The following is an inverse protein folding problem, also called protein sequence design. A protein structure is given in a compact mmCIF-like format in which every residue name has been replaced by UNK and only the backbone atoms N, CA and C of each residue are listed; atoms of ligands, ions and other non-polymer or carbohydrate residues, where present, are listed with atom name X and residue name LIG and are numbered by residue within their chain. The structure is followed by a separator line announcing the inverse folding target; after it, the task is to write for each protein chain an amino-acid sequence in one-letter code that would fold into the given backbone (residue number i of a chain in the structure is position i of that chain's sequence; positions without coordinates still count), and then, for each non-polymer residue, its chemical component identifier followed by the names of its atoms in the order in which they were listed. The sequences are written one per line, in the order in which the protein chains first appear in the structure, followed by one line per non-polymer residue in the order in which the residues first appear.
data_IF_909718071301
#
_entry.id   IF_909718071301
#
_cell.length_a   1.000
_cell.length_b   1.000
_cell.length_c   1.000
_cell.angle_alpha   90.00
_cell.angle_beta   90.00
_cell.angle_gamma   90.00
#
_symmetry.space_group_name_H-M   'P 1'
#
loop_
_entity.id
_entity.type
_entity.pdbx_description
1 polymer ?
#
# COMPACT_ATOMS: atom_id res chain seq x y z
N UNK A 1 -57.05 15.75 -18.20
CA UNK A 1 -56.57 16.09 -17.50
C UNK A 1 -55.58 15.63 -16.52
N UNK A 2 -55.45 14.12 -17.17
CA UNK A 2 -54.45 12.69 -16.75
C UNK A 2 -53.16 12.94 -17.11
N UNK A 3 -53.24 13.76 -17.54
CA UNK A 3 -51.08 14.30 -18.55
C UNK A 3 -50.49 15.08 -17.27
N UNK A 4 -51.10 16.20 -16.24
CA UNK A 4 -50.42 17.00 -15.82
C UNK A 4 -49.75 16.36 -14.06
N UNK A 5 -50.06 14.95 -14.11
CA UNK A 5 -49.83 14.04 -12.95
C UNK A 5 -48.56 13.55 -13.14
N UNK A 6 -48.24 13.53 -14.53
CA UNK A 6 -47.05 12.32 -14.78
C UNK A 6 -45.90 12.99 -14.79
N UNK A 7 -46.44 14.52 -15.18
CA UNK A 7 -44.92 16.12 -15.25
C UNK A 7 -44.54 15.87 -14.09
N UNK A 8 -45.23 15.87 -13.38
CA UNK A 8 -44.83 16.22 -12.12
C UNK A 8 -44.26 15.48 -11.09
N UNK A 9 -44.36 14.02 -11.10
CA UNK A 9 -43.85 13.22 -10.49
C UNK A 9 -42.68 12.89 -10.81
N UNK A 10 -42.00 13.14 -12.29
CA UNK A 10 -40.59 12.89 -12.82
C UNK A 10 -39.80 13.61 -12.22
N UNK A 11 -40.30 15.08 -12.61
CA UNK A 11 -39.92 16.22 -11.86
C UNK A 11 -39.50 16.16 -10.30
N UNK A 12 -40.22 15.62 -9.27
CA UNK A 12 -39.82 15.13 -8.09
C UNK A 12 -38.85 14.20 -7.81
N UNK A 13 -38.88 13.27 -8.82
CA UNK A 13 -37.79 12.05 -8.59
C UNK A 13 -36.51 12.39 -8.91
N UNK A 14 -36.22 13.37 -9.45
CA UNK A 14 -34.83 14.15 -10.36
C UNK A 14 -34.03 15.35 -9.28
N UNK A 15 -35.23 15.81 -7.85
CA UNK A 15 -34.90 16.27 -6.98
C UNK A 15 -34.36 15.62 -5.62
N UNK A 16 -34.69 14.77 -5.82
CA UNK A 16 -34.33 13.57 -4.93
C UNK A 16 -32.91 12.91 -4.80
N UNK A 17 -32.68 12.36 -6.47
CA UNK A 17 -31.21 12.24 -6.21
C UNK A 17 -30.04 13.55 -5.99
N UNK A 18 -30.05 13.67 -4.44
CA UNK A 18 -29.04 14.37 -3.97
C UNK A 18 -27.74 14.38 -4.42
N UNK A 19 -27.12 15.70 -5.16
CA UNK A 19 -26.01 15.68 -5.58
C UNK A 19 -24.56 14.58 -4.85
N UNK A 20 -24.53 14.02 -6.11
CA UNK A 20 -23.29 12.52 -5.62
C UNK A 20 -22.40 13.59 -5.01
N UNK A 21 -22.35 13.19 -3.98
CA UNK A 21 -20.93 14.07 -3.50
C UNK A 21 -19.60 13.04 -4.15
N UNK A 22 -19.20 13.77 -4.85
CA UNK A 22 -17.83 13.06 -5.63
C UNK A 22 -16.64 12.28 -4.81
N UNK A 23 -17.37 11.34 -4.82
CA UNK A 23 -16.11 10.41 -3.78
C UNK A 23 -14.72 10.47 -4.56
N UNK A 24 -14.05 11.54 -4.21
CA UNK A 24 -12.72 11.93 -4.98
C UNK A 24 -11.86 10.14 -3.87
N UNK A 25 -11.87 8.68 -5.16
CA UNK A 25 -11.32 7.84 -4.81
C UNK A 25 -9.82 8.34 -4.17
N UNK A 26 -9.25 7.71 -2.84
CA UNK A 26 -8.14 8.21 -2.15
C UNK A 26 -7.23 7.27 -3.06
N UNK A 27 -6.15 8.37 -3.15
CA UNK A 27 -5.09 7.63 -4.08
C UNK A 27 -4.48 6.54 -3.46
N UNK A 28 -3.70 5.52 -3.64
CA UNK A 28 -3.17 4.72 -3.42
C UNK A 28 -1.85 4.46 -3.97
N UNK A 29 -1.15 4.65 -3.14
CA UNK A 29 0.43 4.77 -2.80
C UNK A 29 0.87 3.52 -4.04
N UNK A 30 1.85 4.28 -4.86
CA UNK A 30 2.75 3.51 -6.10
C UNK A 30 4.10 3.67 -5.92
N UNK A 31 4.92 3.07 -6.23
CA UNK A 31 6.22 3.15 -6.61
C UNK A 31 7.37 2.19 -5.55
N UNK A 32 8.73 2.58 -5.37
CA UNK A 32 9.49 1.88 -4.59
C UNK A 32 10.48 2.72 -4.14
N UNK A 33 10.60 2.38 -2.73
CA UNK A 33 11.87 3.26 -2.13
C UNK A 33 13.06 2.41 -1.32
N UNK A 34 14.42 2.71 -1.69
CA UNK A 34 15.28 1.87 -1.31
C UNK A 34 16.56 2.70 -0.35
N UNK A 35 17.01 1.81 0.60
CA UNK A 35 17.89 2.38 1.95
C UNK A 35 19.30 2.02 1.68
N UNK A 36 20.09 2.91 1.98
CA UNK A 36 21.35 2.25 2.15
C UNK A 36 22.14 2.69 3.31
N UNK A 37 23.09 1.92 4.28
CA UNK A 37 23.46 2.13 5.13
C UNK A 37 24.52 1.39 5.82
N UNK A 38 24.66 1.45 7.04
CA UNK A 38 25.66 0.63 7.55
C UNK A 38 24.47 -0.53 8.88
N UNK A 39 24.92 -1.82 9.07
CA UNK A 39 24.23 -1.79 10.27
C UNK A 39 25.05 -3.21 10.94
N UNK A 40 24.73 -3.41 12.04
CA UNK A 40 25.35 -4.66 12.75
C UNK A 40 24.19 -6.30 12.98
N UNK A 41 24.89 -6.98 12.43
CA UNK A 41 24.30 -8.34 12.36
C UNK A 41 24.22 -8.61 14.09
N UNK A 42 23.14 -8.68 15.01
CA UNK A 42 23.16 -9.12 16.01
C UNK A 42 22.01 -10.62 16.34
N UNK A 43 21.85 -10.95 17.51
CA UNK A 43 21.25 -11.86 18.25
C UNK A 43 20.21 -11.33 18.87
N UNK A 44 18.91 -12.22 19.74
CA UNK A 44 17.67 -11.30 20.06
C UNK A 44 18.01 -10.18 21.17
N UNK A 45 19.33 -10.61 21.47
CA UNK A 45 19.55 -8.85 22.79
C UNK A 45 20.04 -8.10 22.23
N UNK A 46 20.39 -7.85 20.87
CA UNK A 46 20.70 -6.72 20.35
C UNK A 46 22.28 -7.05 20.31
N UNK A 47 23.19 -8.17 20.98
CA UNK A 47 24.48 -8.61 21.23
C UNK A 47 24.61 -9.11 19.82
N UNK A 48 26.29 -8.37 19.54
CA UNK A 48 27.19 -8.68 18.00
C UNK A 48 26.65 -9.92 17.93
N UNK A 49 26.74 -10.09 16.62
CA UNK A 49 26.35 -11.90 15.70
C UNK A 49 27.44 -11.58 14.45
N UNK A 50 27.31 -13.09 13.84
CA UNK A 50 28.06 -13.00 12.51
C UNK A 50 26.78 -13.18 12.22
N UNK A 51 26.88 -12.65 10.38
CA UNK A 51 25.99 -13.01 9.64
C UNK A 51 25.28 -14.40 9.62
N UNK A 52 25.59 -15.62 9.70
CA UNK A 52 25.98 -16.81 9.49
C UNK A 52 24.44 -17.39 10.77
N UNK A 53 24.76 -16.45 12.36
CA UNK A 53 24.18 -16.61 13.05
C UNK A 53 23.13 -15.69 13.93
N UNK A 54 23.27 -14.62 13.08
CA UNK A 54 22.36 -13.34 13.43
C UNK A 54 20.54 -13.55 13.34
N UNK A 55 19.83 -12.97 14.25
CA UNK A 55 18.38 -12.92 14.35
C UNK A 55 17.91 -11.69 14.41
N UNK A 56 18.62 -10.72 14.54
CA UNK A 56 18.21 -9.45 14.72
C UNK A 56 18.97 -8.43 13.68
N UNK A 57 18.60 -7.50 13.76
CA UNK A 57 19.34 -6.64 12.47
C UNK A 57 19.52 -5.16 13.58
N UNK A 58 20.75 -4.24 13.73
CA UNK A 58 20.55 -2.90 14.64
C UNK A 58 21.74 -2.23 13.67
N UNK A 59 20.50 -1.36 12.93
CA UNK A 59 20.76 -0.34 11.76
C UNK A 59 21.59 1.16 12.39
N UNK A 60 22.11 1.51 14.26
CA UNK A 60 23.31 2.14 14.35
C UNK A 60 23.90 1.54 15.28
N UNK A 61 24.07 0.54 15.00
CA UNK A 61 25.19 -0.44 15.67
C UNK A 61 25.70 -0.35 16.95
N UNK A 62 24.75 -0.13 18.00
CA UNK A 62 24.69 0.31 19.21
C UNK A 62 24.48 -0.46 20.11
N UNK A 63 23.57 -1.83 19.90
CA UNK A 63 23.68 -2.85 20.68
C UNK A 63 22.17 -3.01 21.74
N UNK A 64 21.28 -1.63 21.06
CA UNK A 64 20.18 -1.75 22.19
C UNK A 64 18.66 -1.81 20.75
N UNK A 65 17.88 -2.25 21.16
CA UNK A 65 16.52 -2.13 20.39
C UNK A 65 16.15 -0.53 20.18
N UNK A 66 16.44 -0.02 19.06
CA UNK A 66 16.08 1.41 18.79
C UNK A 66 15.94 1.80 17.45
N UNK A 67 16.58 3.25 17.00
CA UNK A 67 15.95 3.44 15.49
C UNK A 67 17.28 4.37 14.70
N UNK A 68 17.86 3.53 13.82
CA UNK A 68 18.89 4.01 12.89
C UNK A 68 18.56 5.26 12.17
N UNK A 69 19.63 6.00 11.53
CA UNK A 69 19.07 6.58 10.14
C UNK A 69 19.90 6.52 9.07
N UNK A 70 19.04 6.16 7.96
CA UNK A 70 19.55 5.53 6.79
C UNK A 70 19.40 6.21 5.59
N UNK A 71 20.83 6.43 4.79
CA UNK A 71 19.81 7.18 3.53
C UNK A 71 19.24 6.59 2.42
N UNK A 72 18.18 7.52 1.94
CA UNK A 72 17.07 6.84 0.39
C UNK A 72 18.35 6.87 -0.66
N UNK A 73 18.27 5.79 -0.91
CA UNK A 73 19.54 5.55 -1.99
C UNK A 73 18.21 5.13 -3.41
N UNK A 74 17.07 4.95 -3.48
CA UNK A 74 15.87 4.73 -4.37
C UNK A 74 14.81 5.58 -3.88
N UNK A 75 14.12 5.85 -4.92
CA UNK A 75 13.17 6.73 -4.58
C UNK A 75 12.27 6.97 -6.26
N UNK A 76 11.22 6.26 -6.58
CA UNK A 76 10.00 6.48 -7.29
C UNK A 76 8.58 6.31 -7.52
N UNK A 77 7.74 6.97 -8.19
CA UNK A 77 6.53 6.75 -7.60
C UNK A 77 6.14 8.15 -6.58
N UNK A 78 5.30 7.55 -5.64
CA UNK A 78 4.77 9.11 -4.90
C UNK A 78 5.94 8.76 -3.82
N UNK A 79 7.05 7.68 -3.88
CA UNK A 79 8.01 8.49 -3.29
C UNK A 79 8.75 9.90 -3.12
N UNK A 80 9.28 10.09 -4.87
CA UNK A 80 9.91 10.81 -5.32
C UNK A 80 9.96 11.62 -4.85
N UNK A 81 9.06 12.47 -4.60
CA UNK A 81 8.92 13.90 -4.35
C UNK A 81 8.60 14.30 -2.40
N UNK A 82 8.45 12.85 -1.77
CA UNK A 82 8.12 13.40 -0.37
C UNK A 82 9.65 12.70 0.30
N UNK A 83 10.29 12.05 -0.07
CA UNK A 83 11.28 11.00 0.07
C UNK A 83 12.08 10.82 -0.75
N UNK A 84 12.63 11.92 -1.43
CA UNK A 84 13.80 11.95 -2.55
C UNK A 84 15.01 11.18 -2.07
N UNK A 85 15.60 10.67 -3.22
CA UNK A 85 17.30 10.19 -3.00
C UNK A 85 18.23 11.11 -2.23
N UNK A 86 18.97 10.57 -1.63
CA UNK A 86 19.60 11.91 -0.46
C UNK A 86 19.49 12.27 0.79
N UNK A 87 17.56 12.09 0.85
CA UNK A 87 16.91 12.26 1.81
C UNK A 87 17.34 11.39 2.98
N UNK A 88 17.28 11.51 4.55
CA UNK A 88 17.03 10.29 5.41
C UNK A 88 15.93 9.68 5.95
N UNK A 89 16.26 8.88 6.19
CA UNK A 89 15.18 7.62 6.55
C UNK A 89 15.62 7.11 8.04
N UNK A 90 14.41 7.31 8.71
CA UNK A 90 14.14 5.97 10.28
C UNK A 90 13.71 4.92 9.78
N UNK A 91 14.85 3.69 10.05
CA UNK A 91 14.84 1.90 10.63
C UNK A 91 14.74 1.49 11.50
N UNK A 92 13.81 0.87 12.36
CA UNK A 92 13.75 0.40 13.17
C UNK A 92 14.76 -0.69 13.30
N UNK A 93 15.15 -0.82 14.77
CA UNK A 93 15.83 -2.55 14.69
C UNK A 93 15.15 -3.31 14.94
N UNK A 94 15.23 -4.98 14.48
CA UNK A 94 14.28 -5.58 14.56
C UNK A 94 14.87 -6.83 14.90
N UNK A 95 14.07 -7.64 15.23
CA UNK A 95 14.27 -9.86 15.21
C UNK A 95 13.55 -10.01 14.57
N UNK A 96 14.50 -10.66 13.58
CA UNK A 96 13.75 -11.06 12.46
C UNK A 96 13.47 -12.88 12.25
N UNK A 97 14.20 -13.64 13.34
CA UNK A 97 14.53 -14.85 13.72
C UNK A 97 13.75 -15.16 15.56
N UNK A 98 13.38 -15.64 15.97
CA UNK A 98 11.65 -15.78 15.66
C UNK A 98 11.08 -13.90 15.24
N UNK A 99 10.14 -13.54 14.28
CA UNK A 99 9.24 -12.54 13.93
C UNK A 99 8.29 -12.90 15.42
N UNK A 100 8.30 -11.47 16.09
CA UNK A 100 7.13 -11.15 16.75
C UNK A 100 5.73 -11.34 15.39
N UNK A 101 4.77 -11.93 16.43
CA UNK A 101 3.67 -12.01 15.94
C UNK A 101 2.71 -10.83 16.04
N UNK A 102 3.42 -9.86 16.11
CA UNK A 102 2.43 -8.32 15.95
C UNK A 102 3.52 -7.59 15.21
N UNK A 103 3.95 -8.47 14.04
CA UNK A 103 5.26 -7.53 13.46
C UNK A 103 6.45 -6.76 13.68
N UNK A 104 6.61 -5.73 13.04
CA UNK A 104 7.33 -4.46 12.99
C UNK A 104 6.76 -3.41 12.88
N UNK A 105 6.44 -2.50 13.29
CA UNK A 105 5.48 -1.34 13.12
C UNK A 105 6.28 -0.23 13.87
N UNK A 106 6.67 1.10 13.38
CA UNK A 106 6.93 1.01 11.62
C UNK A 106 8.52 0.24 11.93
N UNK A 107 8.45 -0.57 10.71
CA UNK A 107 9.87 -0.98 10.33
C UNK A 107 10.68 0.20 9.64
N UNK A 108 10.30 1.09 8.69
CA UNK A 108 10.54 2.67 8.38
C UNK A 108 9.85 3.54 8.20
N UNK A 109 10.34 4.83 8.58
CA UNK A 109 9.82 6.07 8.14
C UNK A 109 10.68 7.19 7.62
N UNK A 110 9.83 7.17 5.95
CA UNK A 110 10.60 8.72 5.11
C UNK A 110 9.76 9.35 4.63
N UNK A 111 9.93 10.67 4.47
CA UNK A 111 8.88 11.50 3.60
C UNK A 111 7.78 11.72 4.41
N UNK A 112 7.31 11.12 5.47
CA UNK A 112 5.56 11.05 5.78
C UNK A 112 5.03 9.40 5.23
N UNK A 113 5.35 8.92 4.74
CA UNK A 113 5.18 7.71 4.52
C UNK A 113 5.76 6.41 5.77
N UNK A 114 4.94 5.47 6.11
CA UNK A 114 5.78 4.20 6.71
C UNK A 114 5.55 3.39 6.75
N UNK A 115 5.89 2.12 6.73
CA UNK A 115 5.97 0.85 6.43
C UNK A 115 6.01 0.24 7.74
N UNK A 116 4.71 -0.84 7.79
CA UNK A 116 4.42 -2.13 8.89
C UNK A 116 4.97 -3.13 8.37
N UNK A 117 5.68 -4.17 8.84
CA UNK A 117 6.23 -5.28 8.56
C UNK A 117 5.46 -6.55 8.86
N UNK A 118 4.93 -7.37 7.94
CA UNK A 118 3.55 -8.56 8.87
C UNK A 118 4.64 -9.67 8.14
N UNK A 119 5.09 -10.11 7.66
CA UNK A 119 5.72 -11.10 7.47
C UNK A 119 7.24 -11.28 7.14
N UNK A 120 8.14 -12.03 7.42
CA UNK A 120 9.56 -12.34 6.75
C UNK A 120 9.80 -13.55 7.00
N UNK A 121 10.68 -13.60 5.85
CA UNK A 121 11.63 -14.99 5.68
C UNK A 121 13.11 -14.89 5.54
N UNK A 122 13.80 -15.80 5.58
CA UNK A 122 14.89 -15.73 5.57
C UNK A 122 15.23 -16.66 4.33
N UNK A 123 15.52 -15.64 3.31
CA UNK A 123 16.03 -16.46 1.75
C UNK A 123 17.10 -16.82 1.94
N UNK A 124 18.24 -16.73 2.34
CA UNK A 124 19.40 -17.25 2.51
C UNK A 124 20.07 -16.54 3.92
N UNK A 125 20.92 -17.25 4.78
CA UNK A 125 21.77 -16.97 5.52
C UNK A 125 23.03 -17.73 5.94
N UNK A 126 24.06 -16.88 5.57
CA UNK A 126 25.44 -17.55 5.70
C UNK A 126 26.41 -16.64 6.07
N UNK A 127 27.58 -17.14 6.48
CA UNK A 127 29.18 -15.74 6.56
C UNK A 127 28.92 -15.07 5.89
N UNK A 128 28.53 -14.63 4.20
CA UNK A 128 29.44 -14.16 3.43
C UNK A 128 27.61 -12.99 3.55
N UNK A 129 26.28 -13.63 3.61
CA UNK A 129 24.85 -13.24 2.75
C UNK A 129 24.27 -12.82 3.56
N UNK A 130 23.60 -12.38 3.92
CA UNK A 130 22.26 -12.35 4.68
C UNK A 130 21.18 -11.89 3.80
N UNK A 131 20.14 -12.58 3.28
CA UNK A 131 18.67 -12.40 2.61
C UNK A 131 17.54 -12.59 2.71
N UNK A 132 17.17 -11.13 3.42
CA UNK A 132 15.82 -11.40 3.77
C UNK A 132 14.50 -10.55 3.12
N UNK A 133 13.31 -11.05 2.98
CA UNK A 133 12.49 -11.08 1.99
C UNK A 133 10.84 -11.21 3.07
N UNK A 134 9.94 -10.12 2.68
CA UNK A 134 8.40 -10.49 3.27
C UNK A 134 7.77 -9.06 3.01
N UNK A 135 6.76 -9.28 2.98
CA UNK A 135 5.32 -8.99 3.30
C UNK A 135 5.33 -7.43 4.09
N UNK A 136 4.36 -6.30 3.61
CA UNK A 136 3.90 -5.02 4.65
C UNK A 136 2.76 -4.61 4.14
N UNK A 137 2.68 -3.12 5.31
CA UNK A 137 1.66 -2.02 4.49
C UNK A 137 2.57 -0.90 4.49
N UNK A 138 2.53 -0.11 3.50
CA UNK A 138 2.91 1.28 3.40
C UNK A 138 1.75 2.07 3.91
N UNK A 139 1.61 3.20 4.64
CA UNK A 139 0.88 3.97 4.81
C UNK A 139 1.36 5.77 4.76
N UNK A 140 0.39 6.91 4.87
CA UNK A 140 0.84 7.55 5.32
C UNK A 140 0.82 8.78 3.89
N UNK A 141 0.96 10.48 4.34
CA UNK A 141 0.33 11.68 3.44
C UNK A 141 -1.02 11.36 2.91
N UNK A 142 -1.98 10.92 3.58
CA UNK A 142 -3.34 10.93 3.07
C UNK A 142 -3.75 9.60 2.12
N UNK A 143 -2.61 8.91 1.55
CA UNK A 143 -2.95 8.47 0.91
C UNK A 143 -3.70 7.02 1.20
N UNK A 144 -4.27 5.58 0.63
CA UNK A 144 -4.76 4.97 1.21
C UNK A 144 -3.43 3.96 1.56
N UNK A 145 -3.46 3.14 2.80
CA UNK A 145 -2.78 1.99 2.55
C UNK A 145 -2.61 0.78 1.71
N UNK A 146 -0.70 0.89 1.03
CA UNK A 146 -1.15 -0.24 0.32
C UNK A 146 -0.26 -1.37 0.72
N UNK A 147 -0.76 -2.44 -0.08
CA UNK A 147 0.31 -3.65 0.01
C UNK A 147 1.53 -3.44 -0.23
N UNK A 148 2.66 -3.89 0.20
CA UNK A 148 4.13 -3.79 -0.07
C UNK A 148 5.03 -5.31 -0.11
N UNK A 149 5.95 -5.17 -0.71
CA UNK A 149 6.88 -6.21 -0.47
C UNK A 149 7.91 -5.25 -0.11
N UNK A 150 8.85 -6.43 0.53
CA UNK A 150 10.16 -5.53 0.99
C UNK A 150 11.80 -6.91 0.75
N UNK A 151 13.00 -6.71 0.43
CA UNK A 151 13.63 -7.05 0.59
C UNK A 151 14.72 -6.21 1.36
N UNK A 152 15.74 -7.23 2.06
CA UNK A 152 17.22 -6.92 2.85
C UNK A 152 18.32 -7.90 2.02
N UNK A 153 19.13 -7.23 1.47
CA UNK A 153 20.72 -8.08 1.34
C UNK A 153 21.86 -7.01 1.82
N UNK A 154 22.28 -8.43 2.96
CA UNK A 154 23.61 -7.66 3.58
C UNK A 154 24.63 -8.53 3.34
N UNK A 155 25.96 -8.11 3.00
CA UNK A 155 27.35 -8.43 2.79
C UNK A 155 28.25 -8.59 4.11
N UNK A 156 29.04 -8.96 4.15
CA UNK A 156 30.23 -9.25 5.06
C UNK A 156 30.89 -7.91 5.53
N UNK A 157 31.09 -6.99 4.06
CA UNK A 157 32.05 -6.30 3.88
C UNK A 157 31.42 -4.73 4.59
N UNK A 158 32.13 -4.08 5.41
CA UNK A 158 31.09 -3.00 6.23
C UNK A 158 30.13 -2.76 6.62
N UNK A 159 29.37 -4.29 7.08
CA UNK A 159 28.30 -4.58 7.36
C UNK A 159 27.18 -3.82 6.35
N UNK A 160 27.03 -3.64 5.68
CA UNK A 160 26.65 -2.59 4.44
C UNK A 160 25.43 -3.08 4.05
N UNK A 161 23.97 -2.86 3.87
CA UNK A 161 22.66 -3.47 3.27
C UNK A 161 22.38 -2.67 1.93
N UNK A 162 21.42 -2.94 1.65
CA UNK A 162 20.07 -2.67 0.36
C UNK A 162 18.86 -3.15 1.34
N UNK A 163 18.18 -2.09 1.38
CA UNK A 163 16.93 -2.51 1.83
C UNK A 163 16.12 -2.19 0.76
N UNK A 164 15.09 -2.64 0.04
CA UNK A 164 13.96 -1.92 -1.09
C UNK A 164 12.79 -2.58 -0.34
N UNK A 165 11.58 -1.53 -0.85
CA UNK A 165 10.45 -1.91 -0.92
C UNK A 165 9.58 -1.11 -1.54
N UNK A 166 8.59 -1.55 -2.33
CA UNK A 166 7.56 -1.62 -3.57
C UNK A 166 6.25 -2.02 -3.06
N UNK A 167 5.69 -0.82 -3.70
CA UNK A 167 3.94 -1.55 -3.31
C UNK A 167 3.52 -2.33 -4.87
N UNK A 168 2.99 -2.90 -4.75
CA UNK A 168 1.85 -3.60 -5.60
C UNK A 168 1.40 -3.59 -6.28
N UNK A 169 0.38 -3.34 -7.67
CA UNK A 169 -0.50 -2.53 -8.52
C UNK A 169 -1.68 -2.77 -7.89
N UNK A 170 -2.06 -2.34 -6.96
CA UNK A 170 -3.78 -2.61 -6.83
C UNK A 170 -4.68 -2.22 -7.94
N UNK A 171 -5.49 -3.35 -8.02
CA UNK A 171 -6.25 -3.27 -9.63
C UNK A 171 -7.20 -2.20 -9.04
N UNK A 172 -7.31 -1.29 -10.36
CA UNK A 172 -8.24 0.14 -9.80
C UNK A 172 -9.26 -0.68 -9.75
N UNK A 173 -10.37 -0.89 -8.59
CA UNK A 173 -11.62 -0.49 -8.52
C UNK A 173 -12.59 -0.13 -9.05
N UNK A 174 -13.61 -0.06 -9.50
CA UNK A 174 -14.41 0.77 -10.52
C UNK A 174 -15.25 1.47 -9.62
N UNK A 175 -14.58 2.94 -10.13
CA UNK A 175 -15.70 4.08 -9.03
C UNK A 175 -16.79 3.82 -9.16
N UNK A 176 -17.59 4.10 -8.32
CA UNK A 176 -19.11 3.97 -8.22
C UNK A 176 -19.67 4.56 -9.25
N UNK A 177 -19.49 5.53 -9.71
CA UNK A 177 -20.40 6.19 -11.12
C UNK A 177 -19.87 5.02 -12.34
N UNK A 178 -19.46 4.23 -12.76
CA UNK A 178 -19.53 3.14 -13.44
C UNK A 178 -20.40 2.60 -12.84
N UNK A 179 -20.58 1.81 -11.49
CA UNK A 179 -22.33 0.73 -11.45
C UNK A 179 -23.30 2.01 -11.72
N UNK A 180 -22.88 3.11 -11.81
CA UNK A 180 -24.63 3.94 -11.49
C UNK A 180 -24.95 3.97 -12.93
N UNK A 181 -23.83 3.97 -13.60
CA UNK A 181 -24.06 4.36 -15.62
C UNK A 181 -24.24 3.10 -16.10
N UNK A 182 -23.84 2.17 -15.16
CA UNK A 182 -24.54 0.53 -15.61
C UNK A 182 -25.89 0.25 -15.18
N UNK A 183 -26.29 0.73 -13.95
CA UNK A 183 -27.19 0.71 -13.60
C UNK A 183 -28.40 1.29 -14.75
N UNK A 184 -28.04 2.91 -14.67
CA UNK A 184 -28.93 3.32 -15.52
C UNK A 184 -28.92 3.00 -16.96
N UNK A 185 -28.01 2.81 -17.58
CA UNK A 185 -28.13 1.99 -19.21
C UNK A 185 -29.10 0.81 -19.21
N UNK A 186 -28.80 -0.18 -18.31
CA UNK A 186 -29.73 -1.44 -18.33
C UNK A 186 -31.44 -0.97 -17.57
N UNK A 187 -31.37 -0.16 -17.08
CA UNK A 187 -32.73 0.60 -16.79
C UNK A 187 -33.75 1.04 -17.92
N UNK A 188 -32.36 1.89 -18.49
CA UNK A 188 -33.04 2.53 -19.55
C UNK A 188 -33.38 0.81 -21.03
N UNK A 189 -32.75 0.61 -20.89
CA UNK A 189 -32.99 -0.68 -21.97
C UNK A 189 -34.01 -1.47 -21.67
N UNK A 190 -33.98 -2.29 -20.25
CA UNK A 190 -35.42 -2.74 -19.81
C UNK A 190 -36.53 -1.90 -20.02
N UNK A 191 -36.84 -0.34 -19.83
CA UNK A 191 -37.41 0.58 -19.90
C UNK A 191 -38.29 0.60 -21.29
N UNK A 192 -37.76 0.36 -22.70
CA UNK A 192 -37.29 0.39 -23.70
C UNK A 192 -37.88 -0.89 -24.08
N UNK A 193 -37.41 -2.09 -23.68
CA UNK A 193 -38.27 -3.70 -23.68
C UNK A 193 -39.79 -3.30 -23.60
N UNK A 194 -40.40 -2.78 -22.16
CA UNK A 194 -41.37 -3.51 -22.22
C UNK A 194 -42.23 -2.37 -23.10
N UNK A 195 -41.66 -1.08 -23.85
CA UNK A 195 -42.54 -0.14 -24.39
C UNK A 195 -43.34 -0.85 -25.58
N UNK A 196 -42.12 -1.39 -26.23
CA UNK A 196 -42.30 -2.13 -27.82
C UNK A 196 -43.16 -3.33 -27.48
N UNK A 197 -43.11 -4.22 -26.31
CA UNK A 197 -44.57 -5.14 -25.33
C UNK A 197 -45.73 -4.85 -25.31
N UNK A 198 -45.85 -3.44 -25.21
CA UNK A 198 -46.86 -2.92 -24.97
C UNK A 198 -47.67 -2.50 -25.98
N UNK A 199 -47.29 -2.26 -26.93
CA UNK A 199 -47.64 -1.51 -28.24
C UNK A 199 -47.66 -2.97 -29.23
N UNK A 200 -47.39 -4.35 -29.42
CA UNK A 200 -47.14 -4.92 -30.13
C UNK A 200 -49.16 -5.61 -29.05
N UNK A 201 -48.99 -5.85 -28.27
CA UNK A 201 -50.03 -6.39 -27.28
C UNK A 201 -51.27 -5.35 -27.73
N UNK A 202 -51.81 -4.33 -28.05
CA UNK A 202 -52.38 -3.35 -28.33
C UNK A 202 -53.24 -3.26 -29.67
N UNK A 203 -52.39 -4.15 -30.57
CA UNK A 203 -52.74 -4.18 -32.04
C UNK A 203 -52.88 -5.57 -32.70
N UNK A 204 -53.51 -6.54 -31.43
CA UNK A 204 -54.08 -7.88 -31.51
C UNK A 204 -55.28 -7.59 -30.90
#
# INVERSE_FOLDING_TARGET
NRWAWAVGAFAALMIAMGNPGTAVAQQVITGDIGFGGLFKPANNSFASASLASATSIDFNGNGIQDVGQELVVLSTGDFATLAPVGSFASLSDFIFNPLSASGVSPLWSAGGFSFALDSISIDTQNANTLSLVGTGTVSGNSYTSSPGTWNLVAGPIGSSFLFMAGTGTVPAIPEPEIYAMMGIGLGLIGWLGRRKKLEKGAAA
#
